data_IF_918603378565
#
_entry.id   IF_918603378565
#
_cell.length_a   1.000
_cell.length_b   1.000
_cell.length_c   1.000
_cell.angle_alpha   90.00
_cell.angle_beta   90.00
_cell.angle_gamma   90.00
#
_symmetry.space_group_name_H-M   'P 1'
#
loop_
_entity.id
_entity.type
_entity.pdbx_description
1 polymer ?
#
# COMPACT_ATOMS: atom_id res chain seq x y z
N UNK A 1 -23.33 10.96 21.58
CA UNK A 1 -24.61 10.98 20.48
C UNK A 1 -25.23 11.65 19.30
N UNK A 2 -25.88 12.99 20.26
CA UNK A 2 -26.02 13.78 19.76
C UNK A 2 -25.17 14.66 18.48
N UNK A 3 -24.20 14.50 18.71
CA UNK A 3 -22.82 14.78 17.66
C UNK A 3 -22.52 14.44 16.22
N UNK A 4 -22.64 13.08 16.94
CA UNK A 4 -22.45 12.05 15.60
C UNK A 4 -24.13 11.73 14.63
N UNK A 5 -24.92 12.72 15.22
CA UNK A 5 -26.21 12.44 14.60
C UNK A 5 -25.90 13.51 13.53
N UNK A 6 -25.03 14.26 13.94
CA UNK A 6 -25.07 16.06 13.39
C UNK A 6 -24.40 15.74 12.19
N UNK A 7 -22.97 14.99 11.90
CA UNK A 7 -21.80 14.38 11.38
C UNK A 7 -22.83 13.57 10.39
N UNK A 8 -23.71 12.58 10.53
CA UNK A 8 -24.53 11.87 9.58
C UNK A 8 -25.27 12.68 8.60
N UNK A 9 -26.43 13.66 9.12
CA UNK A 9 -27.20 14.82 8.75
C UNK A 9 -26.25 15.81 7.61
N UNK A 10 -25.08 16.08 7.86
CA UNK A 10 -24.50 16.62 7.11
C UNK A 10 -23.65 16.34 6.00
N UNK A 11 -23.51 14.85 6.13
CA UNK A 11 -23.38 14.08 4.61
C UNK A 11 -24.30 13.78 4.09
N UNK A 12 -25.68 13.79 4.66
CA UNK A 12 -27.12 13.80 3.59
C UNK A 12 -27.84 14.82 2.99
N UNK A 13 -26.97 16.08 3.92
CA UNK A 13 -27.95 17.47 3.14
C UNK A 13 -26.54 17.84 1.79
N UNK A 14 -25.08 17.42 1.92
CA UNK A 14 -25.00 17.58 0.56
C UNK A 14 -25.14 16.55 -0.39
N UNK A 15 -26.03 15.64 -0.35
CA UNK A 15 -26.44 14.77 -1.61
C UNK A 15 -27.47 15.16 -1.90
N UNK A 16 -28.58 16.07 -1.27
CA UNK A 16 -29.82 16.33 -1.49
C UNK A 16 -29.75 17.87 -1.86
N UNK A 17 -28.56 18.36 -2.86
CA UNK A 17 -28.19 19.57 -3.55
C UNK A 17 -28.33 19.61 -4.72
N UNK A 18 -28.15 18.27 -5.03
CA UNK A 18 -27.99 17.54 -6.93
C UNK A 18 -29.22 17.43 -7.29
N UNK A 19 -30.39 17.63 -6.67
CA UNK A 19 -31.80 17.42 -7.39
C UNK A 19 -32.30 18.13 -6.86
N UNK A 20 -32.14 19.73 -6.90
CA UNK A 20 -32.92 21.17 -6.47
C UNK A 20 -33.02 21.89 -7.87
N UNK A 21 -32.89 21.65 -8.72
CA UNK A 21 -33.21 22.36 -10.33
C UNK A 21 -34.73 21.99 -10.70
N UNK A 22 -35.43 21.04 -10.03
CA UNK A 22 -37.01 20.79 -11.21
C UNK A 22 -38.12 21.51 -9.88
N UNK A 23 -37.97 22.08 -9.02
CA UNK A 23 -39.49 22.29 -8.22
C UNK A 23 -39.30 24.00 -7.65
N UNK A 24 -38.94 24.60 -8.44
CA UNK A 24 -38.85 26.29 -8.49
C UNK A 24 -40.45 26.35 -9.38
N UNK A 25 -41.48 26.31 -7.88
CA UNK A 25 -42.57 27.35 -8.54
C UNK A 25 -43.73 27.07 -7.21
N UNK A 26 -43.42 27.89 -6.15
CA UNK A 26 -43.88 28.13 -5.18
C UNK A 26 -43.39 27.88 -3.80
N UNK A 27 -42.47 28.72 -2.97
CA UNK A 27 -42.99 29.15 -1.96
C UNK A 27 -41.73 30.37 -0.89
N UNK A 28 -42.17 31.04 -0.54
CA UNK A 28 -41.27 32.20 0.05
C UNK A 28 -40.29 32.36 0.32
N UNK A 29 -39.02 33.48 0.01
CA UNK A 29 -37.87 33.93 0.14
C UNK A 29 -37.83 33.71 2.08
N UNK A 30 -37.38 32.40 2.72
CA UNK A 30 -36.40 32.55 3.58
C UNK A 30 -35.49 31.67 3.25
N UNK A 31 -34.02 32.32 3.11
CA UNK A 31 -32.97 31.46 2.99
C UNK A 31 -32.44 31.47 4.52
N UNK A 32 -32.85 30.30 4.78
CA UNK A 32 -32.19 29.77 6.55
C UNK A 32 -30.74 29.59 5.80
N UNK A 33 -29.64 30.54 5.99
CA UNK A 33 -28.87 30.93 6.25
C UNK A 33 -27.88 29.92 7.22
N UNK A 34 -27.42 28.74 7.05
CA UNK A 34 -27.28 27.85 8.16
C UNK A 34 -26.11 28.52 8.25
N UNK A 35 -25.50 29.27 9.50
CA UNK A 35 -23.91 29.55 9.72
C UNK A 35 -22.97 28.65 9.75
N UNK A 36 -22.36 28.26 8.97
CA UNK A 36 -21.52 26.88 9.43
C UNK A 36 -20.16 27.52 10.44
N UNK A 37 -20.19 26.77 11.53
CA UNK A 37 -19.19 27.65 12.48
C UNK A 37 -17.75 27.28 12.15
N UNK A 38 -16.56 28.49 12.63
CA UNK A 38 -15.74 29.16 11.85
C UNK A 38 -14.53 27.41 11.58
N UNK A 39 -14.74 26.13 12.36
CA UNK A 39 -13.80 25.40 12.67
C UNK A 39 -14.55 24.58 11.23
N UNK A 40 -15.24 24.18 10.88
CA UNK A 40 -15.86 23.17 10.09
C UNK A 40 -15.20 24.59 8.66
N UNK A 41 -15.15 25.33 8.28
CA UNK A 41 -14.82 26.32 6.95
C UNK A 41 -13.70 25.86 7.15
N UNK A 42 -12.25 25.13 8.02
CA UNK A 42 -10.94 25.22 7.64
C UNK A 42 -10.84 23.09 7.38
N UNK A 43 -12.11 22.77 6.96
CA UNK A 43 -12.20 21.39 7.11
C UNK A 43 -12.31 20.78 4.87
N UNK A 44 -11.57 20.59 4.68
CA UNK A 44 -11.17 19.89 3.13
C UNK A 44 -11.57 18.53 3.08
N UNK A 45 -12.89 18.53 2.87
CA UNK A 45 -13.39 17.37 2.28
C UNK A 45 -12.44 17.23 0.91
N UNK A 46 -12.30 15.68 0.32
CA UNK A 46 -11.65 15.29 -1.08
C UNK A 46 -11.90 13.72 -1.42
N UNK A 47 -11.40 13.20 -2.21
CA UNK A 47 -12.00 11.51 -2.08
C UNK A 47 -11.25 11.34 -3.49
N UNK A 48 -11.54 10.00 -4.09
CA UNK A 48 -10.94 9.42 -4.93
C UNK A 48 -11.58 7.91 -5.19
N UNK A 49 -11.81 7.48 -6.40
CA UNK A 49 -12.31 6.14 -6.65
C UNK A 49 -11.68 5.86 -8.19
N UNK A 50 -11.21 4.35 -7.57
CA UNK A 50 -10.48 3.32 -9.03
C UNK A 50 -11.42 2.01 -9.12
N UNK A 51 -12.00 2.02 -10.60
CA UNK A 51 -12.70 1.35 -10.85
C UNK A 51 -11.89 0.45 -11.91
N UNK A 52 -11.89 -1.12 -11.96
CA UNK A 52 -10.55 -1.99 -12.38
C UNK A 52 -11.29 -2.88 -13.04
N UNK A 53 -10.83 -3.40 -14.32
CA UNK A 53 -10.89 -4.38 -14.86
C UNK A 53 -9.43 -5.56 -14.95
N UNK A 54 -9.67 -6.29 -14.79
CA UNK A 54 -8.60 -7.40 -14.65
C UNK A 54 -8.52 -8.52 -15.30
N UNK A 55 -7.55 -8.65 -16.14
CA UNK A 55 -7.44 -10.30 -16.17
C UNK A 55 -6.15 -10.81 -16.53
N UNK A 56 -6.11 -12.01 -16.28
CA UNK A 56 -5.27 -13.25 -16.01
C UNK A 56 -5.19 -14.46 -16.52
N UNK A 57 -3.89 -15.15 -17.19
CA UNK A 57 -3.96 -16.48 -17.36
C UNK A 57 -3.12 -17.12 -16.79
N UNK A 58 -2.73 -16.72 -15.31
CA UNK A 58 -1.86 -17.24 -13.90
C UNK A 58 -3.41 -18.83 -14.28
N UNK A 59 -2.18 -19.90 -14.07
CA UNK A 59 -2.85 -21.25 -13.62
C UNK A 59 -3.27 -21.49 -12.27
N UNK A 60 -4.27 -22.21 -11.63
CA UNK A 60 -4.79 -21.90 -10.98
C UNK A 60 -5.64 -20.55 -10.29
N UNK A 61 -5.59 -19.53 -10.88
CA UNK A 61 -5.81 -18.41 -10.23
C UNK A 61 -6.70 -17.45 -11.54
N UNK A 62 -6.68 -17.83 -12.79
CA UNK A 62 -7.29 -17.23 -14.00
C UNK A 62 -8.71 -16.84 -13.38
N UNK A 63 -8.41 -15.56 -13.57
CA UNK A 63 -9.63 -14.01 -13.33
C UNK A 63 -9.70 -12.95 -14.80
N UNK A 64 -11.47 -12.99 -14.61
CA UNK A 64 -11.70 -11.98 -15.16
C UNK A 64 -12.82 -11.55 -15.15
N UNK A 65 -12.36 -9.95 -14.20
CA UNK A 65 -13.39 -9.35 -13.11
C UNK A 65 -12.94 -7.99 -13.28
N UNK A 66 -14.50 -7.61 -13.03
CA UNK A 66 -14.46 -6.23 -12.61
C UNK A 66 -14.70 -5.41 -11.01
N UNK A 67 -13.86 -4.81 -10.98
CA UNK A 67 -13.91 -5.05 -9.43
C UNK A 67 -13.85 -3.29 -9.17
N UNK A 68 -14.05 -2.45 -8.11
CA UNK A 68 -14.10 -1.93 -7.18
C UNK A 68 -12.56 -1.56 -6.12
N UNK A 69 -11.84 -1.59 -7.20
CA UNK A 69 -10.66 -1.58 -6.18
C UNK A 69 -9.95 -0.71 -5.22
N UNK A 70 -10.26 0.50 -5.12
CA UNK A 70 -10.39 1.63 -4.03
C UNK A 70 -11.64 2.99 -4.05
N UNK A 71 -12.37 2.75 -2.80
CA UNK A 71 -12.86 4.29 -2.90
C UNK A 71 -12.45 4.93 -1.52
N UNK A 72 -12.23 6.27 -1.59
CA UNK A 72 -11.00 6.41 -0.68
C UNK A 72 -12.00 8.07 -0.26
N UNK A 73 -12.47 8.57 1.27
CA UNK A 73 -13.25 9.34 1.40
C UNK A 73 -12.25 9.89 2.60
N UNK A 74 -11.57 11.08 2.28
CA UNK A 74 -10.49 12.24 3.06
C UNK A 74 -10.84 13.68 3.74
N UNK A 75 -10.74 13.59 5.30
CA UNK A 75 -11.43 14.85 5.75
C UNK A 75 -9.85 15.37 6.12
N UNK A 76 -9.25 16.63 5.70
CA UNK A 76 -8.13 17.17 6.63
C UNK A 76 -8.48 18.41 6.84
N UNK A 77 -7.74 18.71 8.03
CA UNK A 77 -8.60 19.95 8.62
C UNK A 77 -6.77 20.96 9.03
N UNK A 78 -6.95 21.87 9.91
CA UNK A 78 -6.47 22.81 10.67
C UNK A 78 -6.64 23.12 11.99
N UNK A 79 -5.90 23.32 13.21
CA UNK A 79 -6.24 23.56 14.46
C UNK A 79 -4.82 24.09 14.99
N UNK A 80 -4.71 25.68 14.93
CA UNK A 80 -3.09 26.49 15.03
C UNK A 80 -1.89 25.79 14.28
N UNK A 81 -1.13 25.31 15.16
CA UNK A 81 -0.10 24.78 14.26
C UNK A 81 -0.14 23.34 13.62
N UNK A 82 -1.45 22.76 14.21
CA UNK A 82 -1.66 21.46 14.13
C UNK A 82 -2.62 21.12 12.73
N UNK A 83 -1.61 20.26 12.03
CA UNK A 83 -3.13 19.97 11.08
C UNK A 83 -3.42 18.05 11.13
N UNK A 84 -4.33 17.81 10.92
CA UNK A 84 -4.98 16.08 10.80
C UNK A 84 -5.47 15.91 9.92
N UNK A 85 -5.64 14.75 9.84
CA UNK A 85 -6.25 13.51 9.02
C UNK A 85 -7.35 12.67 9.10
N UNK A 86 -8.06 12.60 8.73
CA UNK A 86 -9.18 11.48 8.69
C UNK A 86 -9.76 10.99 7.66
N UNK A 87 -9.33 9.14 7.31
CA UNK A 87 -9.37 8.71 6.11
C UNK A 87 -10.26 7.12 6.17
N UNK A 88 -11.00 6.80 5.05
CA UNK A 88 -11.79 5.77 5.34
C UNK A 88 -11.90 4.81 3.73
N UNK A 89 -11.44 3.90 3.62
CA UNK A 89 -11.28 3.48 2.32
C UNK A 89 -12.36 2.19 2.20
N UNK A 90 -13.01 2.42 1.23
CA UNK A 90 -13.56 1.39 1.03
C UNK A 90 -12.68 0.57 -0.36
N UNK A 91 -13.55 -1.25 -0.40
CA UNK A 91 -12.92 -1.74 -1.62
C UNK A 91 -13.60 -2.74 -1.26
N UNK A 92 -13.91 -3.59 -2.80
CA UNK A 92 -14.67 -5.35 -2.75
C UNK A 92 -14.38 -5.82 -1.86
N UNK A 93 -15.05 -6.66 -1.31
CA UNK A 93 -15.27 -7.39 -0.21
C UNK A 93 -13.83 -8.80 -0.89
N UNK A 94 -13.32 -8.99 -0.26
CA UNK A 94 -12.20 -10.02 -0.08
C UNK A 94 -12.39 -11.60 0.27
N UNK A 95 -13.40 -11.78 1.08
CA UNK A 95 -13.82 -12.96 1.56
C UNK A 95 -15.04 -12.87 3.02
N UNK A 96 -15.39 -13.81 3.34
CA UNK A 96 -16.34 -13.75 4.57
C UNK A 96 -15.52 -13.31 6.02
N UNK A 97 -16.22 -12.19 6.45
CA UNK A 97 -15.44 -11.49 7.49
C UNK A 97 -14.53 -10.18 7.51
N UNK A 98 -14.09 -10.28 5.95
CA UNK A 98 -13.26 -8.89 5.90
C UNK A 98 -14.01 -7.68 5.33
N UNK A 99 -13.30 -6.50 6.58
CA UNK A 99 -14.32 -5.46 6.35
C UNK A 99 -14.23 -4.60 5.14
N UNK A 100 -15.47 -4.23 3.74
CA UNK A 100 -15.59 -3.48 2.88
C UNK A 100 -14.86 -1.97 3.42
N UNK A 101 -15.12 -1.88 4.37
CA UNK A 101 -15.17 -0.17 4.77
C UNK A 101 -13.88 -0.50 5.94
N UNK A 102 -13.03 0.60 5.98
CA UNK A 102 -12.10 0.73 7.23
C UNK A 102 -11.40 2.26 7.70
N UNK A 103 -11.27 2.75 8.65
CA UNK A 103 -10.52 3.68 8.53
C UNK A 103 -9.31 3.18 8.79
N UNK A 104 -8.31 3.78 7.59
CA UNK A 104 -6.84 3.95 7.24
C UNK A 104 -6.08 5.11 7.96
N UNK A 105 -5.92 6.33 7.85
CA UNK A 105 -5.69 7.17 8.58
C UNK A 105 -6.55 8.08 9.37
N UNK A 106 -5.99 8.15 10.45
CA UNK A 106 -6.36 9.18 11.79
C UNK A 106 -4.56 9.73 12.12
N UNK A 107 -4.71 10.94 12.29
CA UNK A 107 -3.52 11.10 12.77
C UNK A 107 -3.68 12.82 13.05
N UNK A 108 -2.71 13.17 14.23
CA UNK A 108 -2.36 14.58 14.19
C UNK A 108 -0.82 15.34 14.16
N UNK A 109 -0.55 16.03 12.93
CA UNK A 109 1.12 16.82 13.04
C UNK A 109 0.76 18.15 13.77
N UNK A 110 2.13 18.31 14.42
CA UNK A 110 2.67 19.57 14.74
C UNK A 110 3.62 20.18 14.10
N UNK A 111 3.23 21.42 13.04
CA UNK A 111 4.28 21.55 12.10
C UNK A 111 4.29 23.13 11.92
N UNK A 112 4.54 23.13 13.10
CA UNK A 112 5.47 24.66 13.22
C UNK A 112 6.25 24.88 12.38
N UNK A 113 7.46 24.26 12.42
CA UNK A 113 8.83 24.84 12.18
C UNK A 113 8.69 23.39 11.08
N UNK A 114 9.48 23.73 9.52
CA UNK A 114 9.92 22.99 8.79
C UNK A 114 10.84 22.18 9.31
N UNK A 115 12.16 22.14 9.85
CA UNK A 115 13.16 21.68 10.80
C UNK A 115 12.40 20.60 11.28
N UNK A 116 11.15 20.64 12.19
CA UNK A 116 10.96 19.92 13.23
C UNK A 116 9.29 19.85 13.36
N UNK A 117 8.98 18.24 13.28
CA UNK A 117 6.96 18.07 12.97
C UNK A 117 7.32 17.20 13.62
N UNK A 118 6.16 16.68 14.25
CA UNK A 118 5.72 15.30 15.12
C UNK A 118 4.30 14.91 14.88
N UNK A 119 4.12 14.23 14.18
CA UNK A 119 2.66 13.37 14.16
C UNK A 119 2.75 12.02 14.75
N UNK A 120 1.38 12.19 15.29
CA UNK A 120 0.80 11.07 16.43
C UNK A 120 -0.57 10.63 16.00
N UNK A 121 -0.69 9.52 15.53
CA UNK A 121 -2.03 8.27 15.31
C UNK A 121 -1.60 7.23 14.29
N UNK A 122 -2.43 6.84 13.52
CA UNK A 122 -2.44 6.10 12.56
C UNK A 122 -2.14 6.69 11.27
N UNK A 123 -1.12 6.27 10.54
CA UNK A 123 -0.57 6.60 9.11
C UNK A 123 0.31 6.42 8.78
N UNK A 124 0.70 6.22 7.51
CA UNK A 124 1.92 5.35 6.76
C UNK A 124 3.13 5.55 7.42
N UNK A 125 4.09 4.37 7.29
CA UNK A 125 4.98 4.32 8.45
C UNK A 125 6.50 4.84 7.42
N UNK A 126 7.20 5.00 7.86
CA UNK A 126 8.45 5.83 7.51
C UNK A 126 9.50 5.46 6.84
N UNK A 127 8.73 4.41 5.86
CA UNK A 127 9.94 3.62 5.06
C UNK A 127 9.56 3.72 3.69
N UNK A 128 10.77 3.76 2.83
CA UNK A 128 10.24 3.82 1.79
C UNK A 128 10.23 5.08 0.60
N UNK A 129 9.96 5.44 -0.40
CA UNK A 129 9.12 6.30 -1.13
C UNK A 129 8.33 5.75 -2.15
N UNK A 130 8.15 4.39 -2.33
CA UNK A 130 6.60 4.22 -2.58
C UNK A 130 5.53 3.71 -1.76
N UNK A 131 6.34 3.44 -0.53
CA UNK A 131 5.38 3.34 0.46
C UNK A 131 4.28 4.59 0.73
N UNK A 132 4.45 5.59 1.30
CA UNK A 132 3.67 6.54 1.67
C UNK A 132 2.98 7.53 0.02
N UNK A 133 2.90 6.84 -1.09
CA UNK A 133 2.39 7.51 -1.82
C UNK A 133 0.93 7.21 -2.36
N UNK A 134 0.25 7.97 -2.35
CA UNK A 134 -1.44 7.69 -2.29
C UNK A 134 -1.49 6.56 -3.56
N UNK A 135 -2.08 5.31 -3.99
CA UNK A 135 -2.47 4.63 -4.81
C UNK A 135 -2.77 5.31 -6.27
N UNK A 136 -3.98 6.84 -5.94
CA UNK A 136 -4.12 7.46 -7.06
C UNK A 136 -2.92 8.50 -7.70
N UNK A 137 -2.04 8.44 -7.29
CA UNK A 137 -0.92 8.93 -7.53
C UNK A 137 0.36 8.56 -7.87
N UNK A 138 -0.07 7.29 -7.98
CA UNK A 138 1.21 6.43 -8.15
C UNK A 138 1.46 6.01 -9.57
N UNK A 139 0.05 6.50 -10.49
CA UNK A 139 0.40 6.36 -12.10
C UNK A 139 0.47 4.66 -12.22
N UNK A 140 0.46 3.55 -11.40
CA UNK A 140 0.68 2.03 -11.48
C UNK A 140 -0.53 1.09 -10.94
N UNK A 141 -1.16 0.42 -11.31
CA UNK A 141 -1.99 -0.37 -10.94
C UNK A 141 -1.84 -0.87 -9.44
N UNK A 142 -0.55 -1.02 -9.23
CA UNK A 142 -0.12 -1.37 -7.92
C UNK A 142 1.02 -0.79 -7.45
N UNK A 143 1.37 -1.47 -6.13
CA UNK A 143 3.10 -0.87 -5.49
C UNK A 143 4.10 -2.39 -6.04
N UNK A 144 5.16 -2.28 -6.19
CA UNK A 144 6.18 -3.44 -6.74
C UNK A 144 5.73 -4.30 -5.63
N UNK A 145 5.88 -5.68 -6.18
CA UNK A 145 5.82 -6.74 -5.32
C UNK A 145 6.87 -6.68 -3.94
N UNK A 146 8.23 -5.91 -3.90
CA UNK A 146 8.56 -6.11 -2.63
C UNK A 146 8.37 -4.64 -1.65
N UNK A 147 7.57 -3.78 -2.72
CA UNK A 147 6.90 -2.73 -1.10
C UNK A 147 6.01 -3.55 -0.57
N UNK A 148 4.81 -4.53 -1.64
CA UNK A 148 3.66 -5.04 -0.93
C UNK A 148 3.74 -5.82 -0.22
N UNK A 149 5.46 -6.85 -0.30
CA UNK A 149 5.49 -8.01 0.70
C UNK A 149 6.90 -7.33 1.83
N UNK A 150 7.15 -6.18 1.89
CA UNK A 150 8.34 -5.90 2.68
C UNK A 150 7.77 -4.65 3.70
N UNK A 151 6.50 -3.49 3.11
CA UNK A 151 6.49 -2.62 3.85
C UNK A 151 4.82 -2.59 4.52
N UNK A 152 4.42 -3.43 4.84
CA UNK A 152 3.49 -3.63 5.49
C UNK A 152 2.13 -3.98 4.76
N UNK A 153 2.22 -3.86 3.49
CA UNK A 153 0.79 -4.16 2.11
C UNK A 153 -0.13 -5.70 2.68
N UNK A 154 0.84 -6.88 1.81
CA UNK A 154 0.76 -7.94 2.32
C UNK A 154 1.88 -8.62 2.89
N UNK A 155 2.13 -8.39 3.70
CA UNK A 155 3.62 -8.16 4.46
C UNK A 155 3.73 -9.93 4.61
N UNK A 156 4.92 -10.09 4.24
CA UNK A 156 5.83 -11.59 4.47
C UNK A 156 5.45 -11.91 5.77
N UNK A 157 5.35 -11.50 6.83
CA UNK A 157 4.80 -11.62 8.11
C UNK A 157 3.80 -12.19 8.85
N UNK A 158 2.85 -12.30 7.44
CA UNK A 158 1.31 -12.36 7.60
C UNK A 158 0.61 -10.90 8.29
N UNK A 159 1.07 -9.93 8.57
CA UNK A 159 0.55 -9.12 9.33
C UNK A 159 -0.66 -8.94 8.52
N UNK A 160 -2.02 -8.22 8.97
CA UNK A 160 -2.97 -8.03 8.48
C UNK A 160 -2.54 -6.50 7.20
N UNK A 161 -3.23 -6.57 6.37
CA UNK A 161 -2.89 -5.42 5.26
C UNK A 161 -3.20 -4.39 5.77
N UNK A 162 -2.10 -3.26 6.02
CA UNK A 162 -2.48 -2.02 6.52
C UNK A 162 -2.33 -1.42 5.42
N UNK A 163 -1.97 -1.39 3.85
CA UNK A 163 -1.49 -0.68 3.32
C UNK A 163 -0.57 0.51 3.78
N UNK A 164 0.36 -0.05 4.43
CA UNK A 164 1.90 0.42 4.82
C UNK A 164 1.60 1.23 5.93
N UNK A 165 0.54 1.09 6.71
CA UNK A 165 0.55 1.90 7.79
C UNK A 165 0.28 0.94 9.45
N UNK A 166 0.14 2.10 10.18
CA UNK A 166 0.86 1.75 11.69
C UNK A 166 0.06 3.00 12.73
N UNK A 167 -0.09 2.42 14.11
CA UNK A 167 -0.33 3.40 14.83
C UNK A 167 1.06 3.60 15.40
N UNK A 168 1.17 4.90 15.68
CA UNK A 168 3.10 5.70 16.19
C UNK A 168 2.90 6.95 16.62
N UNK A 169 4.09 7.19 16.82
CA UNK A 169 4.54 8.42 16.77
C UNK A 169 5.86 8.35 15.67
N UNK A 170 5.82 10.12 14.94
CA UNK A 170 6.75 10.28 14.09
C UNK A 170 7.18 11.69 14.40
N UNK A 171 8.72 11.51 14.50
CA UNK A 171 9.39 12.87 14.19
C UNK A 171 9.88 13.08 12.41
N UNK A 172 10.06 14.04 12.38
CA UNK A 172 10.48 14.37 10.58
C UNK A 172 11.02 16.01 10.64
N UNK A 173 11.84 16.23 9.55
CA UNK A 173 12.23 18.01 9.14
C UNK A 173 12.53 17.80 8.39
N UNK A 174 13.25 19.23 7.48
CA UNK A 174 13.67 19.46 6.27
C UNK A 174 14.45 20.63 6.99
N UNK A 175 15.72 20.20 6.41
CA UNK A 175 17.07 21.37 6.85
C UNK A 175 17.85 21.66 6.03
N UNK A 176 18.93 22.51 5.91
CA UNK A 176 19.95 22.73 5.01
C UNK A 176 18.94 22.99 4.07
N UNK A 177 18.22 24.67 4.05
CA UNK A 177 17.78 25.46 2.70
C UNK A 177 19.00 25.91 1.65
N UNK A 178 18.71 25.73 0.50
CA UNK A 178 19.89 26.73 -0.51
C UNK A 178 19.41 28.37 -1.16
N UNK A 179 19.97 29.03 -1.25
CA UNK A 179 19.44 29.91 -2.26
C UNK A 179 17.90 30.39 -2.48
N UNK A 180 17.73 29.45 -3.53
CA UNK A 180 16.49 29.56 -3.37
C UNK A 180 15.47 28.77 -2.41
N UNK A 181 15.62 29.31 -1.06
CA UNK A 181 14.93 28.25 -0.01
C UNK A 181 14.75 26.76 0.14
N UNK A 182 14.88 26.16 -1.11
CA UNK A 182 14.71 24.60 -1.47
C UNK A 182 15.62 24.02 -0.11
N UNK A 183 15.26 23.18 0.58
CA UNK A 183 15.38 21.99 1.94
C UNK A 183 16.55 21.61 0.99
N UNK A 184 17.01 21.20 1.17
CA UNK A 184 18.03 19.97 0.49
C UNK A 184 18.31 18.62 1.41
N UNK A 185 18.15 18.76 2.57
CA UNK A 185 17.85 16.90 3.22
C UNK A 185 16.73 17.09 4.15
N UNK A 186 16.46 15.74 4.37
CA UNK A 186 14.86 15.21 5.11
C UNK A 186 15.67 14.09 6.02
N UNK A 187 14.84 14.10 6.73
CA UNK A 187 14.71 13.04 7.81
C UNK A 187 13.38 12.73 8.79
N UNK A 188 13.31 11.61 8.59
CA UNK A 188 12.27 11.18 9.58
C UNK A 188 13.29 10.21 10.18
N UNK A 189 11.82 9.67 11.56
CA UNK A 189 12.13 8.07 12.48
C UNK A 189 10.87 8.48 13.26
N UNK A 190 10.41 7.08 13.28
CA UNK A 190 9.03 6.89 14.25
C UNK A 190 8.94 5.49 15.11
N UNK A 191 8.15 5.78 16.03
CA UNK A 191 8.01 4.37 17.02
C UNK A 191 6.67 4.14 16.95
N UNK A 192 6.67 2.73 15.86
CA UNK A 192 4.80 2.52 15.99
C UNK A 192 4.94 0.67 16.46
N UNK A 193 3.55 0.15 17.08
CA UNK A 193 3.49 -0.57 17.66
C UNK A 193 3.67 -2.10 16.55
N UNK A 194 3.67 -1.94 15.59
CA UNK A 194 4.79 -3.01 14.96
C UNK A 194 3.59 -4.39 14.34
N UNK A 195 1.90 -3.55 14.98
CA UNK A 195 0.79 -4.68 14.10
C UNK A 195 0.11 -4.55 12.83
N UNK A 196 0.25 -2.78 12.72
CA UNK A 196 -0.21 -3.05 11.25
C UNK A 196 -1.56 -2.25 11.49
N UNK A 197 -2.55 -2.14 10.83
CA UNK A 197 -3.86 -1.09 10.68
C UNK A 197 -4.79 -1.56 12.06
N UNK A 198 -4.98 -0.66 12.84
CA UNK A 198 -6.06 -1.18 13.78
C UNK A 198 -6.15 -1.93 14.77
N UNK A 199 -4.30 -1.75 14.77
CA UNK A 199 -4.45 -3.28 15.88
C UNK A 199 -3.90 -2.65 16.97
N UNK A 200 -4.02 -3.26 18.20
CA UNK A 200 -3.09 -3.07 19.54
C UNK A 200 -1.91 -3.92 19.39
N UNK A 201 -1.26 -3.56 20.18
CA UNK A 201 0.45 -3.83 20.04
C UNK A 201 0.35 -5.30 20.91
N UNK A 202 0.79 -6.27 20.63
CA UNK A 202 0.37 -7.63 21.11
C UNK A 202 1.90 -8.16 21.51
N UNK A 203 3.22 -7.95 21.38
CA UNK A 203 4.37 -7.85 22.56
C UNK A 203 4.77 -7.08 23.26
N UNK A 204 4.00 -6.05 23.70
CA UNK A 204 4.72 -4.72 24.11
C UNK A 204 6.49 -4.47 23.85
N UNK A 205 6.66 -4.83 22.58
CA UNK A 205 7.71 -4.46 21.55
C UNK A 205 7.49 -3.37 20.59
N UNK A 206 8.56 -2.53 20.24
CA UNK A 206 7.74 -1.34 19.13
C UNK A 206 9.08 -1.46 18.11
N UNK A 207 8.60 -1.02 17.07
CA UNK A 207 8.86 -0.90 15.62
C UNK A 207 9.67 0.53 15.61
N UNK A 208 10.87 0.19 15.16
CA UNK A 208 11.69 1.74 14.94
C UNK A 208 11.91 1.87 13.58
N UNK A 209 11.19 3.13 12.91
CA UNK A 209 11.21 3.05 11.53
C UNK A 209 11.79 4.64 10.84
N UNK A 210 12.39 4.85 10.30
CA UNK A 210 13.00 5.57 10.03
C UNK A 210 13.72 6.01 8.59
N UNK A 211 14.09 7.17 8.08
CA UNK A 211 14.76 7.39 7.00
C UNK A 211 15.41 8.43 6.80
N UNK A 212 16.43 8.78 5.98
CA UNK A 212 16.83 10.13 5.69
C UNK A 212 17.40 9.90 4.06
N UNK A 213 17.32 11.50 3.27
CA UNK A 213 17.52 11.66 1.58
C UNK A 213 18.14 13.03 1.64
N UNK A 214 18.58 13.00 0.42
CA UNK A 214 19.30 14.24 -0.09
C UNK A 214 18.48 14.57 -1.17
N UNK A 215 18.25 16.12 -1.56
CA UNK A 215 17.56 16.33 -2.30
C UNK A 215 18.77 17.35 -3.66
N UNK A 216 19.24 17.09 -4.23
CA UNK A 216 20.89 17.77 -4.69
C UNK A 216 20.53 18.76 -5.47
N UNK A 217 18.67 18.05 -6.47
CA UNK A 217 18.67 19.13 -7.61
C UNK A 217 16.83 18.91 -7.47
N UNK A 218 16.98 19.99 -8.25
CA UNK A 218 14.86 20.01 -8.36
C UNK A 218 14.53 18.71 -8.82
N UNK A 219 13.88 18.00 -8.21
CA UNK A 219 13.10 16.89 -8.82
C UNK A 219 13.81 15.56 -8.01
N UNK A 220 15.08 15.52 -8.21
CA UNK A 220 15.66 14.45 -7.49
C UNK A 220 15.70 14.34 -6.07
N UNK A 221 15.65 13.14 -5.57
CA UNK A 221 15.59 12.59 -4.03
C UNK A 221 16.83 11.46 -4.18
N UNK A 222 17.59 11.18 -2.96
CA UNK A 222 18.01 9.91 -3.00
C UNK A 222 18.14 9.65 -1.72
N UNK A 223 17.77 8.24 -1.11
CA UNK A 223 17.93 8.34 0.67
C UNK A 223 18.27 6.69 0.84
N UNK A 224 18.28 6.56 2.13
CA UNK A 224 17.98 5.07 2.99
C UNK A 224 17.49 5.12 4.33
N UNK A 225 16.89 4.15 4.02
CA UNK A 225 15.86 3.51 5.41
C UNK A 225 15.97 2.36 5.62
N UNK A 226 15.57 2.49 7.34
CA UNK A 226 16.12 1.42 8.51
C UNK A 226 14.65 1.12 8.85
N UNK A 227 14.52 -0.25 9.74
CA UNK A 227 12.94 -0.93 10.37
C UNK A 227 13.88 -1.76 11.08
N UNK A 228 13.44 -1.47 12.26
CA UNK A 228 13.72 -3.22 13.22
C UNK A 228 12.96 -2.74 13.92
N UNK A 229 12.64 -4.15 14.52
CA UNK A 229 10.84 -4.44 15.51
C UNK A 229 10.47 -5.93 15.27
N UNK A 230 9.62 -5.73 15.50
CA UNK A 230 9.08 -7.31 15.56
C UNK A 230 7.52 -7.29 15.26
N UNK A 231 6.92 -8.26 14.98
CA UNK A 231 5.60 -8.54 14.86
C UNK A 231 5.27 -9.48 16.09
N UNK A 232 4.27 -9.34 16.99
CA UNK A 232 3.89 -10.29 18.15
C UNK A 232 3.02 -11.43 17.56
N UNK A 233 2.23 -12.23 18.35
CA UNK A 233 2.11 -14.07 17.93
C UNK A 233 1.64 -13.81 16.10
N UNK A 234 2.44 -14.51 15.99
CA UNK A 234 2.72 -15.18 14.36
C UNK A 234 1.84 -16.52 14.07
N UNK A 235 1.06 -16.99 13.60
CA UNK A 235 0.61 -18.57 13.43
C UNK A 235 1.52 -18.12 12.44
N UNK A 236 2.39 -19.46 11.98
CA UNK A 236 3.61 -19.86 10.73
C UNK A 236 3.27 -21.56 10.16
N UNK A 237 3.40 -21.32 9.55
CA UNK A 237 3.13 -23.09 8.60
C UNK A 237 4.21 -24.02 7.72
N UNK A 238 4.76 -24.98 8.37
CA UNK A 238 5.40 -25.61 7.91
C UNK A 238 4.85 -26.95 6.87
N UNK A 239 5.24 -27.04 5.74
CA UNK A 239 4.94 -27.99 4.81
C UNK A 239 5.57 -28.91 4.38
N UNK A 240 5.61 -30.14 4.78
CA UNK A 240 6.13 -31.37 4.40
C UNK A 240 5.74 -32.45 3.49
N UNK A 241 6.03 -33.52 3.75
CA UNK A 241 5.84 -34.94 3.15
C UNK A 241 5.51 -36.02 4.25
N UNK A 242 4.21 -35.98 4.75
CA UNK A 242 4.21 -37.17 5.77
C UNK A 242 3.84 -38.86 5.08
N UNK A 243 5.59 -39.83 5.43
CA UNK A 243 4.75 -41.15 4.89
C UNK A 243 3.57 -41.90 5.89
N UNK A 244 3.27 -42.86 4.83
CA UNK A 244 1.99 -43.33 5.36
C UNK A 244 1.83 -44.92 4.76
N UNK A 245 0.81 -45.72 5.25
CA UNK A 245 0.89 -46.64 3.89
C UNK A 245 -0.75 -46.70 3.57
N UNK A 246 -1.19 -46.93 2.48
CA UNK A 246 -2.20 -47.23 2.07
C UNK A 246 -3.27 -48.21 1.94
N UNK A 247 -4.39 -48.62 1.74
CA UNK A 247 -5.13 -49.77 1.69
C UNK A 247 -4.64 -50.77 1.34
N UNK A 248 -3.25 -50.98 0.10
CA UNK A 248 -2.84 -52.12 -0.21
C UNK A 248 -1.61 -52.21 0.79
N UNK A 249 -1.06 -51.71 2.17
CA UNK A 249 0.33 -51.43 2.50
C UNK A 249 1.12 -51.16 1.96
N UNK A 250 0.87 -50.46 0.57
CA UNK A 250 2.14 -49.66 -0.19
C UNK A 250 2.22 -48.11 0.24
N UNK A 251 3.61 -48.48 0.71
CA UNK A 251 4.47 -46.69 0.88
C UNK A 251 4.54 -45.95 0.40
N UNK A 252 3.31 -44.43 0.49
CA UNK A 252 3.51 -43.12 0.19
C UNK A 252 3.39 -42.15 0.78
N UNK A 253 3.79 -41.03 0.37
CA UNK A 253 4.07 -39.72 0.79
C UNK A 253 2.65 -38.93 0.41
N UNK A 254 2.51 -38.01 1.38
CA UNK A 254 1.39 -36.84 1.08
C UNK A 254 1.68 -35.77 2.12
N UNK A 255 1.10 -34.64 1.08
CA UNK A 255 1.13 -33.18 2.37
C UNK A 255 0.68 -33.49 3.13
N UNK A 256 1.41 -32.39 4.57
CA UNK A 256 0.66 -32.75 5.47
C UNK A 256 1.66 -30.97 5.85
N UNK A 257 0.63 -30.47 6.76
CA UNK A 257 1.06 -29.09 7.53
C UNK A 257 1.28 -28.92 8.64
N UNK A 258 2.03 -28.03 9.08
CA UNK A 258 2.31 -28.30 10.79
C UNK A 258 2.78 -26.74 10.87
N UNK A 259 1.44 -26.18 11.76
CA UNK A 259 1.22 -25.29 12.21
C UNK A 259 1.82 -24.93 13.61
N UNK A 260 2.73 -23.46 13.64
CA UNK A 260 3.77 -23.25 14.83
C UNK A 260 2.90 -21.99 14.90
N UNK A 261 2.98 -21.60 16.08
CA UNK A 261 2.83 -20.08 16.92
C UNK A 261 4.22 -19.92 16.86
N UNK A 262 4.62 -18.72 16.70
CA UNK A 262 6.12 -17.61 16.45
C UNK A 262 5.93 -16.19 17.33
N UNK A 263 6.14 -16.27 18.65
CA UNK A 263 6.36 -15.04 19.23
C UNK A 263 7.33 -13.82 19.10
N UNK A 264 6.56 -12.50 18.75
CA UNK A 264 7.96 -11.86 18.61
C UNK A 264 9.09 -11.85 17.54
N UNK A 265 7.90 -11.76 15.95
CA UNK A 265 8.84 -12.14 15.00
C UNK A 265 9.01 -11.25 14.47
N UNK A 266 10.90 -11.32 14.07
CA UNK A 266 11.84 -10.15 14.02
C UNK A 266 11.20 -9.80 12.74
N UNK A 267 10.99 -8.49 12.45
CA UNK A 267 11.21 -8.04 11.17
C UNK A 267 12.24 -6.33 11.10
N UNK A 268 13.77 -6.79 10.84
CA UNK A 268 14.45 -6.30 10.51
C UNK A 268 14.69 -5.93 9.23
N UNK A 269 14.81 -4.72 8.29
CA UNK A 269 14.49 -3.97 6.87
C UNK A 269 15.50 -2.62 6.61
N UNK A 270 16.31 -2.63 5.91
CA UNK A 270 16.62 -1.89 5.05
C UNK A 270 16.28 -1.43 3.52
N UNK A 271 16.19 -0.27 3.11
CA UNK A 271 16.10 0.20 1.61
C UNK A 271 16.68 0.93 0.91
N UNK A 272 17.24 1.41 -0.20
CA UNK A 272 17.89 2.81 -0.87
C UNK A 272 16.73 2.80 -1.54
N UNK A 273 16.56 4.32 -2.07
CA UNK A 273 15.14 4.62 -2.85
C UNK A 273 16.20 5.87 -3.50
N UNK A 274 16.15 6.06 -4.92
CA UNK A 274 16.43 7.43 -5.69
C UNK A 274 14.89 7.59 -6.46
N UNK A 275 14.93 8.42 -6.81
CA UNK A 275 13.14 8.74 -7.26
C UNK A 275 13.62 10.19 -8.25
N UNK A 276 13.25 10.78 -9.14
CA UNK A 276 13.32 11.45 -10.06
C UNK A 276 11.66 12.11 -10.24
N UNK A 277 11.30 12.97 -10.07
CA UNK A 277 9.79 13.74 -10.53
C UNK A 277 10.04 15.45 -11.13
N UNK A 278 10.15 15.30 -11.76
CA UNK A 278 9.58 16.63 -12.67
C UNK A 278 8.82 16.55 -14.40
N UNK A 279 8.18 17.80 -14.11
CA UNK A 279 7.83 18.28 -15.87
C UNK A 279 6.86 16.94 -16.06
N UNK A 280 6.07 16.07 -15.42
CA UNK A 280 5.74 15.00 -15.64
C UNK A 280 6.32 13.71 -15.84
N UNK A 281 7.90 13.78 -15.76
CA UNK A 281 8.74 13.01 -15.88
C UNK A 281 8.69 12.30 -14.19
N UNK A 282 8.53 10.82 -14.10
CA UNK A 282 9.01 10.35 -13.10
C UNK A 282 9.59 8.97 -13.31
N UNK A 283 10.99 8.44 -12.42
CA UNK A 283 11.82 7.92 -12.81
C UNK A 283 11.97 7.47 -10.91
N UNK A 284 11.46 6.60 -10.66
CA UNK A 284 11.69 5.38 -9.68
C UNK A 284 12.41 3.90 -9.46
N UNK A 285 13.38 4.21 -8.56
CA UNK A 285 14.04 2.35 -7.99
C UNK A 285 14.28 2.51 -6.75
N UNK A 286 14.09 1.46 -6.32
CA UNK A 286 14.38 0.94 -4.69
C UNK A 286 14.42 -0.40 -4.81
N UNK A 287 15.90 -0.67 -3.61
CA UNK A 287 15.95 -2.06 -3.37
C UNK A 287 15.68 -2.18 -1.77
N UNK A 288 14.81 -2.64 -1.01
CA UNK A 288 14.82 -3.54 -0.19
C UNK A 288 15.21 -5.15 0.58
N UNK A 289 15.44 -5.21 1.48
CA UNK A 289 15.93 -6.39 2.02
C UNK A 289 15.64 -6.50 3.56
N UNK A 290 14.95 -7.75 3.90
CA UNK A 290 14.17 -8.09 4.67
C UNK A 290 14.89 -9.48 5.80
N UNK A 291 15.19 -9.12 7.04
CA UNK A 291 15.71 -10.68 7.85
C UNK A 291 14.39 -10.75 9.10
N UNK A 292 14.10 -11.91 8.69
CA UNK A 292 12.82 -12.55 9.80
C UNK A 292 12.31 -13.21 8.83
N UNK A 293 11.42 -14.68 9.83
CA UNK A 293 11.12 -15.20 8.99
C UNK A 293 9.34 -14.80 8.94
N UNK A 294 8.75 -15.12 7.56
CA UNK A 294 7.47 -15.02 6.81
C UNK A 294 6.62 -15.83 7.63
N UNK A 295 5.30 -16.02 7.48
CA UNK A 295 4.25 -16.86 7.79
C UNK A 295 4.24 -18.50 6.85
N UNK A 296 5.11 -18.48 6.38
CA UNK A 296 5.54 -19.50 5.40
C UNK A 296 6.91 -19.99 5.70
N UNK A 297 7.02 -20.66 6.86
CA UNK A 297 8.58 -21.43 7.46
C UNK A 297 9.22 -22.13 6.17
N UNK A 298 8.95 -22.81 5.20
CA UNK A 298 9.36 -23.45 4.08
C UNK A 298 10.29 -22.05 3.36
N UNK A 299 10.18 -20.68 3.09
CA UNK A 299 11.17 -19.88 2.95
C UNK A 299 12.34 -19.81 4.08
N UNK A 300 13.66 -19.27 3.79
CA UNK A 300 14.59 -18.89 4.48
C UNK A 300 14.05 -17.40 5.02
N UNK A 301 15.03 -16.96 6.47
CA UNK A 301 14.71 -15.87 7.08
C UNK A 301 14.82 -14.36 6.38
N UNK A 302 15.46 -14.73 5.62
CA UNK A 302 16.16 -13.88 4.45
C UNK A 302 15.31 -13.17 3.19
N UNK A 303 14.63 -12.26 2.52
CA UNK A 303 13.96 -11.75 1.59
C UNK A 303 14.51 -10.68 1.01
N UNK A 304 14.52 -10.18 -0.39
CA UNK A 304 14.84 -9.18 -0.71
C UNK A 304 14.46 -8.81 -2.17
N UNK A 305 14.11 -7.67 -2.47
CA UNK A 305 13.70 -7.36 -4.09
C UNK A 305 14.19 -6.32 -4.64
N UNK A 306 13.49 -5.50 -5.63
CA UNK A 306 14.05 -4.19 -6.47
C UNK A 306 13.06 -3.68 -7.42
N UNK A 307 12.99 -2.95 -7.64
CA UNK A 307 11.95 -2.51 -8.92
C UNK A 307 13.11 -1.39 -9.22
N UNK A 308 12.61 -1.03 -10.74
CA UNK A 308 12.64 0.42 -11.08
C UNK A 308 11.53 0.57 -12.18
N UNK A 309 11.01 1.84 -12.44
CA UNK A 309 9.99 2.09 -13.30
C UNK A 309 10.52 3.37 -14.09
N UNK A 310 9.44 3.77 -15.30
CA UNK A 310 9.75 5.00 -15.53
C UNK A 310 8.17 5.70 -16.05
N UNK A 311 7.56 6.98 -16.06
CA UNK A 311 6.70 7.29 -16.39
C UNK A 311 7.34 8.60 -17.44
N UNK A 312 6.85 8.74 -18.89
CA UNK A 312 7.26 10.29 -19.50
C UNK A 312 5.83 10.47 -20.01
N UNK A 313 5.74 11.95 -20.31
CA UNK A 313 4.60 12.13 -21.37
C UNK A 313 5.36 12.05 -22.85
N UNK A 314 4.22 11.59 -23.56
CA UNK A 314 4.33 11.04 -25.10
C UNK A 314 3.25 12.42 -25.36
N UNK A 315 2.05 12.83 -24.85
CA UNK A 315 1.70 14.17 -25.00
C UNK A 315 1.24 14.75 -23.92
N UNK A 316 1.84 16.00 -24.00
CA UNK A 316 1.86 16.67 -22.53
C UNK A 316 0.65 16.69 -21.82
N UNK A 317 0.33 16.15 -20.73
CA UNK A 317 -1.07 16.25 -19.32
C UNK A 317 -2.18 15.82 -20.47
N UNK A 318 -1.83 15.00 -21.37
CA UNK A 318 -3.08 13.72 -21.94
C UNK A 318 -2.33 12.41 -22.27
N UNK A 319 -1.19 11.99 -22.66
CA UNK A 319 -0.95 10.87 -22.67
C UNK A 319 0.46 10.79 -22.17
N UNK A 320 0.57 9.87 -21.17
CA UNK A 320 1.82 9.42 -21.10
C UNK A 320 2.28 7.93 -20.89
N UNK A 321 3.56 7.24 -21.12
CA UNK A 321 4.07 6.10 -21.32
C UNK A 321 4.76 5.28 -19.93
N UNK A 322 4.44 4.48 -19.63
CA UNK A 322 5.41 3.43 -18.59
C UNK A 322 5.91 2.44 -18.62
N UNK A 323 7.04 2.62 -18.23
CA UNK A 323 7.46 0.90 -17.84
C UNK A 323 8.06 0.72 -16.46
N UNK A 324 7.37 -0.57 -16.29
CA UNK A 324 8.26 -1.47 -14.93
C UNK A 324 9.39 -2.78 -15.33
N UNK A 325 9.97 -2.86 -14.45
CA UNK A 325 10.64 -4.26 -14.40
C UNK A 325 10.91 -4.33 -12.27
N UNK A 326 10.24 -5.26 -12.47
CA UNK A 326 10.19 -5.63 -11.02
C UNK A 326 11.00 -7.32 -10.62
N UNK A 327 11.45 -6.91 -9.25
CA UNK A 327 12.27 -8.88 -9.18
C UNK A 327 11.89 -8.95 -7.45
N UNK A 328 11.21 -10.04 -7.12
CA UNK A 328 10.86 -10.41 -5.77
C UNK A 328 11.38 -10.91 -5.48
N UNK A 329 12.30 -11.37 -4.53
CA UNK A 329 12.16 -13.23 -4.02
C UNK A 329 12.02 -13.38 -2.37
N UNK A 330 11.55 -14.14 -2.29
CA UNK A 330 10.28 -14.45 -1.38
C UNK A 330 11.81 -15.19 -0.34
N UNK A 331 12.77 -15.88 -0.99
CA UNK A 331 13.62 -16.37 -0.43
C UNK A 331 15.17 -15.99 -1.18
N UNK A 332 15.91 -15.52 -0.68
CA UNK A 332 16.99 -14.41 -0.67
C UNK A 332 18.19 -15.70 -1.71
N UNK A 333 17.79 -16.81 -0.99
CA UNK A 333 18.82 -17.88 -1.81
C UNK A 333 18.59 -18.14 -2.88
N UNK A 334 17.37 -17.39 -3.84
CA UNK A 334 16.81 -18.43 -4.57
C UNK A 334 16.93 -19.82 -5.06
N UNK A 335 16.88 -20.57 -3.96
CA UNK A 335 16.59 -22.11 -3.67
C UNK A 335 14.57 -22.13 -3.88
N UNK A 336 14.78 -22.60 -5.48
CA UNK A 336 13.35 -23.21 -5.64
C UNK A 336 13.22 -24.93 -4.44
N UNK A 337 12.33 -24.88 -3.80
CA UNK A 337 11.84 -26.06 -3.12
C UNK A 337 11.10 -26.45 -3.38
N UNK A 338 10.87 -28.00 -4.04
CA UNK A 338 9.96 -28.72 -4.56
C UNK A 338 9.58 -29.75 -3.43
N UNK A 339 8.20 -30.14 -2.60
CA UNK A 339 7.62 -31.53 -2.95
C UNK A 339 7.68 -32.48 -3.37
N UNK A 340 7.45 -33.52 -4.04
CA UNK A 340 6.70 -33.90 -4.57
C UNK A 340 6.14 -35.25 -3.84
N UNK A 341 4.25 -35.72 -3.85
CA UNK A 341 4.08 -36.64 -2.97
C UNK A 341 4.21 -37.65 -4.28
N UNK A 342 3.61 -39.05 -3.20
CA UNK A 342 3.33 -40.43 -4.26
C UNK A 342 2.41 -40.64 -5.55
N UNK A 343 1.18 -39.24 -5.58
CA UNK A 343 0.83 -39.13 -6.59
C UNK A 343 0.97 -37.99 -7.55
N UNK A 344 2.07 -37.71 -7.43
CA UNK A 344 3.30 -36.91 -8.35
C UNK A 344 2.67 -35.41 -8.51
N UNK A 345 2.23 -35.44 -7.41
CA UNK A 345 1.47 -33.80 -7.19
C UNK A 345 2.74 -33.14 -6.87
N UNK A 346 3.28 -31.79 -7.33
CA UNK A 346 4.20 -30.85 -6.72
C UNK A 346 3.67 -29.48 -6.29
N UNK A 347 4.45 -29.25 -5.01
CA UNK A 347 4.30 -28.11 -3.98
C UNK A 347 5.47 -27.70 -4.09
N UNK A 348 5.59 -26.42 -4.81
CA UNK A 348 6.74 -25.51 -4.94
C UNK A 348 6.78 -24.69 -4.05
N UNK A 349 7.86 -24.48 -3.52
CA UNK A 349 8.04 -23.16 -2.44
C UNK A 349 9.38 -22.51 -2.65
N UNK A 350 9.53 -21.23 -2.51
CA UNK A 350 10.79 -20.37 -2.88
C UNK A 350 10.87 -19.90 -4.45
N UNK A 351 11.78 -19.41 -4.60
CA UNK A 351 12.17 -18.71 -6.07
C UNK A 351 12.08 -17.22 -6.26
N UNK A 352 12.51 -17.03 -7.33
CA UNK A 352 11.91 -15.72 -7.71
C UNK A 352 11.07 -15.19 -8.34
N UNK A 353 10.31 -13.67 -8.65
CA UNK A 353 9.01 -13.40 -8.51
C UNK A 353 9.61 -12.17 -9.98
N UNK A 354 9.53 -12.44 -11.13
CA UNK A 354 9.79 -10.78 -12.17
C UNK A 354 8.48 -10.72 -13.07
N UNK A 355 8.68 -9.16 -13.05
CA UNK A 355 7.62 -8.93 -14.26
C UNK A 355 8.45 -8.26 -14.76
N UNK A 356 7.91 -7.77 -16.52
CA UNK A 356 7.97 -6.61 -17.16
C UNK A 356 6.80 -6.31 -17.60
N UNK A 357 6.23 -5.12 -17.26
CA UNK A 357 5.22 -4.67 -17.44
C UNK A 357 5.43 -2.97 -18.35
N UNK A 358 4.47 -2.67 -18.91
CA UNK A 358 4.47 -1.33 -19.66
C UNK A 358 2.81 -1.20 -19.55
N UNK A 359 2.43 0.24 -19.93
CA UNK A 359 0.87 0.83 -19.87
C UNK A 359 1.25 2.06 -20.54
N UNK A 360 0.09 2.43 -20.46
CA UNK A 360 -0.71 3.99 -20.84
C UNK A 360 -1.45 4.41 -19.68
N UNK A 361 -0.97 5.99 -19.41
CA UNK A 361 -1.77 6.63 -18.56
C UNK A 361 -2.59 7.65 -19.61
N UNK A 362 -4.08 7.50 -19.58
CA UNK A 362 -4.85 8.51 -20.16
C UNK A 362 -5.14 9.62 -19.24
N UNK A 363 -5.17 10.68 -19.64
CA UNK A 363 -6.04 12.09 -18.89
C UNK A 363 -7.09 12.57 -19.45
N UNK A 364 -8.28 12.28 -19.05
CA UNK A 364 -9.83 13.15 -19.84
C UNK A 364 -9.48 14.26 -19.24
N UNK A 365 -9.26 14.70 -17.77
CA UNK A 365 -9.39 15.60 -17.09
C UNK A 365 -7.98 15.79 -16.33
N UNK A 366 -7.89 16.69 -15.61
CA UNK A 366 -6.86 16.46 -14.08
C UNK A 366 -7.70 15.41 -13.19
N UNK A 367 -9.20 15.38 -13.18
CA UNK A 367 -9.77 14.37 -12.26
C UNK A 367 -10.07 13.29 -12.66
N UNK A 368 -9.98 13.21 -14.21
CA UNK A 368 -10.61 11.93 -14.54
C UNK A 368 -9.19 10.86 -15.39
N UNK A 369 -9.04 10.10 -15.14
CA UNK A 369 -7.24 8.98 -15.63
C UNK A 369 -8.09 7.63 -16.21
N UNK A 370 -7.67 7.25 -17.44
CA UNK A 370 -7.50 5.97 -17.35
C UNK A 370 -6.45 4.88 -17.61
N UNK A 371 -6.28 3.55 -16.97
CA UNK A 371 -4.86 3.46 -16.94
C UNK A 371 -5.10 2.19 -18.01
N UNK A 372 -3.89 1.84 -18.76
CA UNK A 372 -3.76 0.40 -19.48
C UNK A 372 -2.58 -0.01 -19.25
N UNK A 373 -2.48 -1.18 -18.39
CA UNK A 373 -1.31 -1.91 -18.58
C UNK A 373 -1.19 -3.20 -19.07
N UNK A 374 -0.25 -3.80 -19.17
CA UNK A 374 0.48 -5.41 -19.72
C UNK A 374 1.65 -5.52 -18.59
N UNK A 375 1.18 -6.65 -17.79
CA UNK A 375 2.37 -7.23 -17.39
C UNK A 375 2.37 -8.64 -17.92
N UNK A 376 3.89 -9.43 -18.01
CA UNK A 376 4.42 -10.11 -18.17
C UNK A 376 5.13 -10.74 -17.14
N UNK A 377 4.65 -11.74 -16.37
CA UNK A 377 5.45 -12.68 -14.92
C UNK A 377 5.66 -14.06 -15.16
N UNK A 378 6.83 -13.66 -14.25
CA UNK A 378 7.10 -14.96 -14.20
C UNK A 378 7.55 -15.06 -12.86
N UNK A 379 6.81 -16.66 -12.15
CA UNK A 379 7.02 -16.48 -10.69
C UNK A 379 7.27 -18.06 -10.53
N UNK A 380 8.41 -18.14 -10.15
CA UNK A 380 8.97 -19.60 -9.84
C UNK A 380 8.61 -19.93 -8.65
N UNK A 381 7.53 -19.63 -8.07
CA UNK A 381 7.07 -20.20 -6.74
C UNK A 381 5.89 -21.13 -7.15
N UNK A 382 5.52 -20.77 -8.45
CA UNK A 382 4.42 -21.76 -9.03
C UNK A 382 5.31 -22.81 -9.99
N UNK A 383 3.97 -23.57 -10.15
CA UNK A 383 4.31 -24.77 -11.21
C UNK A 383 4.88 -24.58 -12.59
N UNK A 384 3.67 -23.81 -13.28
CA UNK A 384 3.48 -23.09 -14.41
C UNK A 384 3.62 -21.57 -13.54
N UNK A 385 4.80 -21.02 -14.15
CA UNK A 385 5.46 -19.96 -13.55
C UNK A 385 5.63 -18.45 -14.31
N UNK A 386 4.89 -18.71 -16.04
CA UNK A 386 5.05 -17.55 -16.32
C UNK A 386 3.32 -17.73 -17.31
N UNK A 387 2.87 -15.81 -17.07
CA UNK A 387 1.86 -15.55 -17.26
C UNK A 387 1.62 -14.66 -17.84
N UNK A 388 0.49 -13.82 -17.63
CA UNK A 388 0.44 -12.49 -18.89
C UNK A 388 -0.86 -11.91 -17.61
N UNK A 389 -0.56 -10.53 -17.49
CA UNK A 389 -1.86 -9.90 -16.82
C UNK A 389 -2.32 -8.43 -17.37
N UNK A 390 -3.36 -8.33 -17.83
CA UNK A 390 -4.04 -7.33 -18.25
C UNK A 390 -5.06 -5.98 -17.33
N UNK A 391 -4.61 -5.07 -16.99
CA UNK A 391 -5.08 -4.01 -16.29
C UNK A 391 -5.80 -2.81 -16.79
N UNK A 392 -6.90 -2.35 -16.77
CA UNK A 392 -7.50 -1.62 -17.26
C UNK A 392 -8.22 -0.77 -16.12
N UNK A 393 -8.18 0.38 -15.56
CA UNK A 393 -8.42 1.09 -14.54
C UNK A 393 -8.71 2.24 -15.07
N UNK A 394 -10.20 3.18 -14.28
CA UNK A 394 -10.44 4.05 -14.80
C UNK A 394 -10.46 5.22 -13.16
N UNK A 395 -10.09 5.76 -12.78
CA UNK A 395 -9.58 6.80 -11.88
C UNK A 395 -10.16 7.66 -11.85
N UNK A 396 -10.94 8.47 -10.83
CA UNK A 396 -11.51 9.76 -10.50
C UNK A 396 -11.29 10.46 -9.41
N UNK A 397 -11.49 11.40 -9.40
CA UNK A 397 -10.66 12.68 -8.15
C UNK A 397 -12.07 13.39 -7.89
N UNK A 398 -12.28 14.01 -6.91
CA UNK A 398 -13.49 14.70 -6.21
C UNK A 398 -13.13 15.69 -5.06
#
# INVERSE_FOLDING_TARGET
MKRLTLLLAMMTATAISINAEELESQESNQKTTIEVPAWVKNIKFSGYGMLQYQGTDQEGAKSNTFNLRLARFILDGKIGDFDWRAQIQGTNAKGPGEPTVQLVDLYAEWRKYPEFKIRAGQFKRAFTYENPTHPITQGWRGYADVINNLSGFGDRTGEKSSGGRDIGVQLSGDLFPNADGRRLFHYQVGIYNGEGINSKDKDNKKDIIGGIWVMPIKGLRIGAFGWTGTRGEMSSTYHYLEEYFDANNDKKTRLKNQSLTVQSARKNRYAFSAEYSKDEYMFRTEYLHSQGWGSNLNFGDKADGWYVFGIVPVIKSKLHAKARYQCYRQDKSWNRHELIDSDGKSYVYGGAKTSYEVGLNYFFTKNLEMHLEYARINDRSLAKHNYNMVDVELDFRF
#
